data_IF_133440429957
#
_entry.id   IF_133440429957
#
_cell.length_a   1.000
_cell.length_b   1.000
_cell.length_c   1.000
_cell.angle_alpha   90.00
_cell.angle_beta   90.00
_cell.angle_gamma   90.00
#
_symmetry.space_group_name_H-M   'P 1'
#
loop_
_entity.id
_entity.type
_entity.pdbx_description
1 polymer ?
#
# COMPACT_ATOMS: atom_id res chain seq x y z
N UNK A 1 9.02 94.70 24.59
CA UNK A 1 8.39 94.07 24.12
C UNK A 1 9.30 92.62 23.46
N UNK A 2 8.77 91.64 24.12
CA UNK A 2 9.49 90.25 24.49
C UNK A 2 8.74 89.15 23.78
N UNK A 3 9.31 88.68 22.63
CA UNK A 3 8.64 87.91 22.05
C UNK A 3 9.60 86.60 22.36
N UNK A 4 8.52 85.38 22.98
CA UNK A 4 9.37 84.16 23.39
C UNK A 4 8.88 83.09 22.83
N UNK A 5 9.84 82.76 22.15
CA UNK A 5 10.30 81.04 21.22
C UNK A 5 9.69 80.04 21.95
N UNK A 6 8.86 79.41 21.34
CA UNK A 6 8.46 78.28 21.45
C UNK A 6 9.25 77.20 20.72
N UNK A 7 9.76 76.29 21.43
CA UNK A 7 10.97 75.26 21.09
C UNK A 7 10.31 74.23 21.24
N UNK A 8 9.34 73.57 19.65
CA UNK A 8 9.35 72.29 19.97
C UNK A 8 10.35 71.02 19.62
N UNK A 9 9.57 70.16 20.60
CA UNK A 9 10.36 69.52 21.67
C UNK A 9 9.98 67.41 20.27
N UNK A 10 10.73 67.44 19.54
CA UNK A 10 10.55 66.31 18.57
C UNK A 10 10.38 65.13 19.27
N UNK A 11 9.74 64.52 19.66
CA UNK A 11 10.18 62.57 20.15
C UNK A 11 9.85 61.86 18.86
N UNK A 12 10.98 61.16 18.72
CA UNK A 12 11.49 60.67 18.07
C UNK A 12 10.95 59.09 18.56
N UNK A 13 10.22 58.58 17.83
CA UNK A 13 9.54 57.02 18.61
C UNK A 13 10.71 56.10 17.52
N UNK A 14 11.47 55.74 18.19
CA UNK A 14 12.14 54.33 17.26
C UNK A 14 11.77 52.57 17.82
N UNK A 15 11.03 52.66 16.45
CA UNK A 15 10.26 51.09 16.47
C UNK A 15 11.29 50.63 15.99
N UNK A 16 11.75 49.47 17.35
CA UNK A 16 12.61 48.57 17.47
C UNK A 16 12.14 47.61 16.98
N UNK A 17 12.03 47.16 15.56
CA UNK A 17 11.77 45.77 14.78
C UNK A 17 12.55 45.10 15.58
N UNK A 18 11.64 43.95 15.91
CA UNK A 18 12.24 42.66 16.68
C UNK A 18 12.26 41.71 15.51
N UNK A 19 13.43 41.68 14.76
CA UNK A 19 13.76 40.40 14.23
C UNK A 19 13.56 39.23 14.69
N UNK A 20 12.78 38.73 15.04
CA UNK A 20 13.16 37.37 15.51
C UNK A 20 13.95 36.56 14.83
N UNK A 21 14.84 35.77 14.86
CA UNK A 21 16.06 34.57 13.89
C UNK A 21 14.80 33.71 14.07
N UNK A 22 14.65 33.80 12.14
CA UNK A 22 14.02 32.43 11.56
C UNK A 22 15.01 31.40 11.96
N UNK A 23 14.80 30.57 12.83
CA UNK A 23 15.23 29.05 12.33
C UNK A 23 14.77 28.60 11.46
N UNK A 24 15.85 28.20 10.81
CA UNK A 24 15.43 27.88 9.43
C UNK A 24 15.30 26.28 9.81
N UNK A 25 13.76 25.75 9.64
CA UNK A 25 13.28 24.54 10.42
C UNK A 25 14.23 23.72 9.50
N UNK A 26 14.52 22.92 10.09
CA UNK A 26 15.25 21.43 10.14
C UNK A 26 14.51 20.94 9.35
N UNK A 27 15.05 20.16 8.51
CA UNK A 27 14.64 19.06 7.48
C UNK A 27 14.73 17.95 7.56
N UNK A 28 13.67 17.18 7.68
CA UNK A 28 13.55 15.54 7.24
C UNK A 28 13.15 14.67 5.70
N UNK A 29 13.98 14.66 5.52
CA UNK A 29 14.28 13.99 3.89
C UNK A 29 13.48 12.79 4.43
N UNK A 30 12.27 12.76 3.02
CA UNK A 30 11.57 11.35 3.22
C UNK A 30 11.51 11.23 1.85
N UNK A 31 12.03 9.69 1.45
CA UNK A 31 11.98 9.45 0.19
C UNK A 31 10.62 8.04 0.22
N UNK A 32 9.77 8.80 -0.69
CA UNK A 32 8.55 8.35 -1.12
C UNK A 32 8.29 7.59 -2.43
N UNK A 33 8.15 6.19 -2.26
CA UNK A 33 8.03 5.27 -3.53
C UNK A 33 6.86 4.92 -3.96
N UNK A 34 6.32 5.20 -5.01
CA UNK A 34 5.09 4.14 -5.61
C UNK A 34 5.37 4.54 -6.96
N UNK A 35 4.05 3.47 -7.77
CA UNK A 35 3.92 3.26 -9.38
C UNK A 35 3.40 4.39 -9.62
N UNK A 36 3.80 5.60 -10.11
CA UNK A 36 3.31 6.58 -10.96
C UNK A 36 3.10 6.54 -12.36
N UNK A 37 4.05 5.87 -12.64
CA UNK A 37 3.79 5.18 -14.26
C UNK A 37 3.43 3.12 -14.30
N UNK A 38 3.34 2.67 -15.33
CA UNK A 38 2.95 1.48 -15.27
C UNK A 38 1.69 0.54 -15.03
N UNK A 39 1.35 -0.38 -14.81
CA UNK A 39 -0.05 -0.65 -14.69
C UNK A 39 -0.84 -0.68 -13.07
N UNK A 40 0.34 -0.47 -12.86
CA UNK A 40 -0.35 -0.54 -11.10
C UNK A 40 -0.97 0.89 -10.66
N UNK A 41 -0.06 2.21 -11.57
CA UNK A 41 -0.25 3.35 -10.90
C UNK A 41 -2.07 3.85 -11.50
N UNK A 42 -2.75 3.20 -12.36
CA UNK A 42 -4.43 3.68 -12.44
C UNK A 42 -5.10 2.21 -11.64
N UNK A 43 -4.32 1.85 -10.85
CA UNK A 43 -4.78 0.55 -10.09
C UNK A 43 -4.85 1.08 -8.59
N UNK A 44 -4.27 2.03 -8.35
CA UNK A 44 -4.28 2.89 -7.09
C UNK A 44 -2.89 2.89 -6.45
N UNK A 45 -2.15 2.70 -6.89
CA UNK A 45 -0.48 3.24 -6.57
C UNK A 45 -0.61 4.55 -6.90
N UNK A 46 -1.07 5.04 -7.65
CA UNK A 46 -0.86 6.94 -8.29
C UNK A 46 -1.37 7.45 -6.35
N UNK A 47 -2.86 7.01 -6.80
CA UNK A 47 -3.74 7.84 -5.82
C UNK A 47 -3.31 7.73 -4.37
N UNK A 48 -2.49 6.60 -3.79
CA UNK A 48 -1.53 6.34 -2.71
C UNK A 48 -0.71 7.29 -2.17
N UNK A 49 0.23 7.42 -3.96
CA UNK A 49 1.25 8.59 -3.47
C UNK A 49 0.66 9.85 -3.88
N UNK A 50 -0.20 10.33 -4.77
CA UNK A 50 -0.94 11.72 -4.44
C UNK A 50 -1.64 11.97 -2.63
N UNK A 51 -2.22 11.33 -1.97
CA UNK A 51 -2.27 11.09 -1.22
C UNK A 51 -1.38 11.33 0.04
N UNK A 52 -0.21 10.35 -0.29
CA UNK A 52 0.69 10.81 0.55
C UNK A 52 1.54 12.21 0.41
N UNK A 53 1.51 12.80 -0.93
CA UNK A 53 1.86 13.82 -1.12
C UNK A 53 0.86 15.23 -0.39
N UNK A 54 -0.30 14.98 -0.69
CA UNK A 54 -1.46 15.93 0.13
C UNK A 54 -1.09 15.47 1.72
N UNK A 55 -0.96 14.65 1.99
CA UNK A 55 -0.78 14.69 3.52
C UNK A 55 0.38 15.38 4.01
N UNK A 56 1.49 15.04 3.37
CA UNK A 56 2.97 15.81 3.60
C UNK A 56 2.92 17.52 3.50
N UNK A 57 2.04 17.76 2.45
CA UNK A 57 2.02 19.42 2.20
C UNK A 57 1.06 19.71 3.63
N UNK A 58 -0.20 19.23 3.96
CA UNK A 58 -1.11 19.42 4.73
C UNK A 58 0.18 19.55 6.33
N UNK A 59 0.64 18.49 6.51
CA UNK A 59 1.79 18.90 7.81
C UNK A 59 2.62 19.70 7.58
N UNK A 60 3.81 20.07 6.28
CA UNK A 60 4.04 21.14 6.14
C UNK A 60 3.73 22.68 6.46
N UNK A 61 2.24 22.92 6.31
CA UNK A 61 1.47 24.42 6.03
C UNK A 61 1.42 24.10 7.22
N UNK A 62 1.21 23.14 8.65
CA UNK A 62 0.83 23.43 9.98
C UNK A 62 2.30 23.85 10.85
N UNK A 63 3.19 23.97 9.99
CA UNK A 63 4.41 23.82 10.75
C UNK A 63 5.60 22.58 10.95
N UNK A 64 4.98 21.66 10.04
CA UNK A 64 6.05 20.47 10.08
C UNK A 64 5.80 19.70 10.96
N UNK A 65 6.47 18.62 11.76
CA UNK A 65 6.58 17.86 12.79
C UNK A 65 7.67 17.74 13.67
N UNK A 66 7.18 18.43 14.74
CA UNK A 66 8.34 18.69 15.98
C UNK A 66 9.45 19.85 15.42
N UNK A 67 9.00 21.05 14.44
CA UNK A 67 10.24 21.56 14.57
C UNK A 67 11.12 21.07 13.14
N UNK A 68 10.44 20.15 12.32
CA UNK A 68 11.59 19.46 11.07
C UNK A 68 10.16 19.89 9.95
N UNK A 69 10.87 20.54 8.97
CA UNK A 69 9.67 20.51 7.79
C UNK A 69 10.33 19.28 6.66
N UNK A 70 9.04 18.39 6.63
CA UNK A 70 8.88 17.37 5.79
C UNK A 70 9.96 17.59 4.17
N UNK A 71 11.05 17.17 3.77
CA UNK A 71 11.29 17.32 2.32
C UNK A 71 10.81 15.83 1.37
N UNK A 72 9.95 15.58 1.16
CA UNK A 72 9.65 14.69 0.31
C UNK A 72 10.97 14.41 -0.81
N UNK A 73 11.56 13.27 -1.36
CA UNK A 73 11.50 13.11 -2.81
C UNK A 73 11.48 11.90 -3.27
N UNK A 74 10.34 11.87 -4.24
CA UNK A 74 9.56 11.11 -4.64
C UNK A 74 10.42 9.91 -5.61
N UNK A 75 9.73 9.03 -5.94
CA UNK A 75 10.86 8.14 -6.67
C UNK A 75 9.56 6.96 -7.36
N UNK A 76 9.06 6.94 -8.93
CA UNK A 76 8.36 6.04 -9.26
C UNK A 76 8.85 4.66 -9.86
N UNK A 77 7.75 4.01 -9.22
CA UNK A 77 8.79 2.46 -9.07
C UNK A 77 8.06 1.33 -10.81
N UNK A 78 7.76 2.49 -11.10
CA UNK A 78 6.73 2.16 -13.06
C UNK A 78 6.55 0.87 -12.69
N UNK A 79 5.54 -0.01 -11.94
CA UNK A 79 5.23 -1.36 -11.77
C UNK A 79 6.41 -2.18 -11.84
N UNK A 80 7.78 -1.86 -11.42
CA UNK A 80 8.65 -2.99 -11.73
C UNK A 80 9.62 -3.17 -10.67
N UNK A 81 9.98 -4.51 -9.86
CA UNK A 81 10.47 -4.49 -9.05
C UNK A 81 12.45 -4.13 -8.82
N UNK A 82 12.77 -4.62 -10.51
CA UNK A 82 14.27 -4.13 -10.33
C UNK A 82 14.06 -2.50 -10.24
N UNK A 83 13.21 -1.90 -10.92
CA UNK A 83 13.32 -0.29 -11.09
C UNK A 83 13.14 0.19 -9.37
N UNK A 84 12.18 -0.22 -8.31
CA UNK A 84 11.55 -0.06 -7.34
C UNK A 84 13.16 -0.18 -6.22
N UNK A 85 13.42 -1.79 -6.63
CA UNK A 85 14.95 -1.59 -5.90
C UNK A 85 15.97 -0.75 -6.21
N UNK A 86 16.31 -0.48 -7.02
CA UNK A 86 16.97 0.64 -7.89
C UNK A 86 16.78 2.11 -7.54
N UNK A 87 15.59 2.54 -7.21
CA UNK A 87 14.98 3.78 -6.33
C UNK A 87 15.00 3.92 -5.20
N UNK A 88 14.94 2.72 -4.50
CA UNK A 88 14.98 2.76 -3.08
C UNK A 88 16.34 3.10 -2.73
N UNK A 89 17.34 2.11 -3.23
CA UNK A 89 18.53 2.27 -2.89
C UNK A 89 19.40 3.49 -3.56
N UNK A 90 18.87 4.07 -4.38
CA UNK A 90 19.33 5.73 -4.67
C UNK A 90 19.16 6.42 -3.50
N UNK A 91 17.75 6.36 -3.46
CA UNK A 91 17.56 7.20 -2.38
C UNK A 91 17.95 7.29 -0.71
N UNK A 92 18.14 5.42 -0.27
CA UNK A 92 18.96 5.10 1.01
C UNK A 92 20.45 5.50 0.78
N UNK A 93 21.02 5.44 -0.41
CA UNK A 93 22.46 5.41 -0.27
C UNK A 93 23.01 6.89 -1.17
N UNK A 94 22.20 7.90 -2.15
CA UNK A 94 22.85 8.91 -2.86
C UNK A 94 21.71 10.08 -1.98
N UNK A 95 20.61 10.05 -1.83
CA UNK A 95 19.94 10.96 -1.47
C UNK A 95 19.75 11.33 0.37
N UNK A 96 20.50 9.89 0.90
CA UNK A 96 20.66 10.08 2.32
C UNK A 96 19.03 10.40 3.07
N UNK A 97 17.92 9.70 2.73
CA UNK A 97 16.99 9.99 3.09
C UNK A 97 16.74 9.31 4.85
N UNK A 98 16.12 10.27 5.70
CA UNK A 98 15.86 9.83 6.97
C UNK A 98 14.96 8.53 6.98
N UNK A 99 14.21 8.68 6.23
CA UNK A 99 12.84 7.71 6.33
C UNK A 99 12.49 7.42 4.85
N UNK A 100 11.73 5.90 5.07
CA UNK A 100 11.40 5.90 3.69
C UNK A 100 10.31 5.17 3.42
N UNK A 101 9.32 5.66 3.15
CA UNK A 101 8.07 5.29 2.62
C UNK A 101 7.42 5.26 1.51
N UNK A 102 5.69 4.80 1.55
CA UNK A 102 4.97 4.08 0.46
C UNK A 102 5.27 2.86 0.07
N UNK A 103 5.29 2.16 -1.21
CA UNK A 103 4.97 1.26 -2.18
C UNK A 103 3.55 0.49 -1.73
N UNK A 104 3.36 0.38 -2.79
CA UNK A 104 2.22 -0.16 -3.20
C UNK A 104 2.19 -1.44 -3.48
N UNK A 105 2.95 -2.03 -4.17
CA UNK A 105 3.31 -3.44 -4.92
C UNK A 105 3.91 -4.36 -3.33
N UNK A 106 3.76 -5.58 -3.45
CA UNK A 106 4.15 -6.16 -2.09
C UNK A 106 5.64 -6.74 -3.24
N UNK A 107 5.29 -6.90 -4.10
CA UNK A 107 6.88 -7.69 -4.84
C UNK A 107 7.77 -6.65 -4.93
N UNK A 108 7.13 -5.76 -4.53
CA UNK A 108 8.47 -4.38 -4.75
C UNK A 108 8.92 -4.47 -3.31
N UNK A 109 8.30 -4.27 -2.18
CA UNK A 109 8.40 -3.48 -0.49
C UNK A 109 9.10 -4.79 -0.55
N UNK A 110 8.87 -6.34 -0.64
CA UNK A 110 9.47 -7.55 -0.01
C UNK A 110 10.96 -7.53 0.33
N UNK A 111 11.83 -7.45 -0.79
CA UNK A 111 13.22 -7.26 -1.05
C UNK A 111 13.90 -6.44 -0.41
N UNK A 112 13.34 -5.03 -0.40
CA UNK A 112 13.76 -3.49 -0.10
C UNK A 112 13.83 -3.50 0.75
N UNK A 113 12.98 -4.65 1.79
CA UNK A 113 12.74 -4.36 3.61
C UNK A 113 14.28 -4.54 4.65
N UNK A 114 14.76 -5.84 3.86
CA UNK A 114 15.79 -6.31 4.38
C UNK A 114 17.23 -5.46 4.66
N UNK A 115 16.84 -4.85 3.66
CA UNK A 115 18.35 -3.76 3.16
C UNK A 115 18.09 -2.46 4.19
N UNK A 116 16.96 -2.31 4.15
CA UNK A 116 16.55 -0.78 5.17
C UNK A 116 16.62 -1.47 6.38
N UNK A 117 16.40 -2.21 6.78
CA UNK A 117 16.51 -2.50 8.07
C UNK A 117 17.91 -2.82 8.57
N UNK A 118 18.46 -3.12 7.58
CA UNK A 118 20.43 -3.58 7.81
C UNK A 118 21.14 -1.83 8.10
N UNK A 119 20.10 -1.15 7.21
CA UNK A 119 20.91 0.36 7.35
C UNK A 119 20.32 0.98 8.51
N UNK A 120 19.69 0.61 9.45
CA UNK A 120 18.99 1.42 10.39
C UNK A 120 17.96 2.39 9.48
N UNK A 121 17.54 1.81 8.96
CA UNK A 121 17.06 3.02 8.22
C UNK A 121 15.12 2.78 8.87
N UNK A 122 14.39 3.87 9.25
CA UNK A 122 13.23 3.92 9.75
C UNK A 122 11.86 3.62 8.03
N UNK A 123 11.26 2.45 7.70
CA UNK A 123 10.66 2.10 6.94
C UNK A 123 9.43 2.43 7.23
N UNK A 124 8.11 3.09 6.08
CA UNK A 124 6.91 2.45 6.75
C UNK A 124 6.37 2.23 5.74
N UNK A 125 5.94 0.95 5.17
CA UNK A 125 5.17 0.33 4.74
C UNK A 125 3.26 0.87 5.10
N UNK A 126 2.78 1.65 3.82
CA UNK A 126 1.56 2.21 4.03
C UNK A 126 0.68 1.21 3.45
N UNK A 127 0.76 0.36 2.09
CA UNK A 127 0.17 -0.54 1.64
C UNK A 127 0.48 -1.62 0.75
N UNK A 128 2.13 -1.78 0.85
CA UNK A 128 2.07 -3.21 1.02
C UNK A 128 1.85 -3.54 2.37
N UNK A 129 1.11 -5.28 1.92
CA UNK A 129 0.57 -6.25 3.11
C UNK A 129 1.28 -7.44 3.34
N UNK A 130 2.56 -8.05 2.09
CA UNK A 130 2.73 -9.66 1.98
C UNK A 130 3.06 -9.60 3.64
N UNK A 131 2.71 -11.01 3.85
CA UNK A 131 3.56 -11.60 5.44
C UNK A 131 4.43 -11.22 5.05
N UNK A 132 5.59 -12.22 4.07
CA UNK A 132 6.69 -12.16 3.75
C UNK A 132 7.43 -11.27 3.98
N UNK A 133 7.18 -9.96 4.58
CA UNK A 133 8.07 -8.97 4.97
C UNK A 133 8.44 -9.05 5.84
N UNK A 134 7.99 -9.57 6.85
CA UNK A 134 8.28 -10.33 8.19
C UNK A 134 8.74 -11.37 8.63
N UNK A 135 7.60 -12.34 8.24
CA UNK A 135 7.80 -13.79 8.16
C UNK A 135 8.97 -13.80 8.75
N UNK A 136 9.41 -14.81 9.88
CA UNK A 136 10.51 -15.40 10.04
C UNK A 136 11.80 -14.27 10.12
N UNK A 137 11.39 -13.16 10.20
CA UNK A 137 12.53 -12.06 9.86
C UNK A 137 12.26 -11.07 11.29
N UNK A 138 13.74 -11.02 12.07
CA UNK A 138 14.05 -9.97 13.29
C UNK A 138 13.87 -8.57 12.76
N UNK A 139 13.11 -7.47 12.01
CA UNK A 139 13.38 -6.39 11.15
C UNK A 139 13.05 -5.44 12.56
N UNK A 140 13.90 -3.98 12.46
CA UNK A 140 13.93 -3.39 14.09
C UNK A 140 13.31 -2.18 13.07
N UNK A 141 13.52 -1.40 11.82
CA UNK A 141 13.18 -0.53 11.35
C UNK A 141 12.22 -0.81 10.73
N UNK A 142 11.40 -1.67 10.29
CA UNK A 142 10.43 -1.67 9.13
C UNK A 142 9.08 -1.55 9.76
N UNK A 143 8.23 -0.78 9.50
CA UNK A 143 6.69 -1.11 9.90
C UNK A 143 5.44 -0.60 9.24
N UNK A 144 4.47 -1.33 9.68
CA UNK A 144 3.31 -1.48 8.58
C UNK A 144 2.23 -0.89 9.14
N UNK A 145 1.47 -0.04 8.27
CA UNK A 145 0.00 0.38 8.60
C UNK A 145 -1.14 -0.65 8.45
N UNK A 146 -0.92 -1.49 7.63
CA UNK A 146 -1.77 -2.28 7.02
C UNK A 146 -1.68 -3.44 7.92
N UNK A 147 -3.30 -4.25 7.63
CA UNK A 147 -3.09 -5.84 7.95
C UNK A 147 -2.19 -6.80 7.44
N UNK A 148 -1.91 -7.85 7.60
CA UNK A 148 -0.96 -9.12 6.81
C UNK A 148 -1.69 -9.74 5.82
N UNK A 149 -1.45 -10.16 4.71
CA UNK A 149 -2.05 -10.51 3.85
C UNK A 149 -2.98 -12.26 4.21
N UNK A 150 -2.34 -12.74 5.19
CA UNK A 150 -3.03 -13.66 5.69
C UNK A 150 -3.99 -13.49 6.65
N UNK A 151 -3.96 -12.55 7.46
CA UNK A 151 -5.33 -12.11 8.30
C UNK A 151 -6.56 -11.90 7.47
N UNK A 152 -6.24 -11.16 6.08
CA UNK A 152 -6.99 -10.56 5.03
C UNK A 152 -7.92 -12.02 4.41
N UNK A 153 -7.23 -12.35 4.05
CA UNK A 153 -7.53 -14.27 3.64
C UNK A 153 -8.16 -15.01 4.86
N UNK A 154 -7.68 -15.08 6.22
CA UNK A 154 -8.77 -15.70 7.09
C UNK A 154 -10.11 -14.85 7.11
N UNK A 155 -9.84 -13.24 7.09
CA UNK A 155 -11.08 -12.85 7.11
C UNK A 155 -12.26 -12.77 5.58
N UNK A 156 -11.31 -12.97 4.45
CA UNK A 156 -12.48 -13.80 3.64
C UNK A 156 -13.30 -15.40 4.25
N UNK A 157 -12.33 -15.96 4.29
CA UNK A 157 -12.95 -17.43 5.02
C UNK A 157 -14.01 -17.24 5.96
N UNK A 158 -13.82 -16.38 7.00
CA UNK A 158 -14.78 -15.61 8.34
C UNK A 158 -16.15 -15.33 7.45
N UNK A 159 -16.18 -14.30 6.16
CA UNK A 159 -17.17 -13.78 5.43
C UNK A 159 -18.00 -14.95 4.40
N UNK A 160 -17.22 -15.79 4.18
CA UNK A 160 -17.88 -16.86 3.13
C UNK A 160 -18.54 -17.42 4.40
N UNK A 161 -18.14 -18.05 5.40
CA UNK A 161 -18.93 -18.68 6.95
C UNK A 161 -20.05 -18.10 7.17
N UNK A 162 -20.20 -16.91 7.38
CA UNK A 162 -21.39 -16.08 7.63
C UNK A 162 -22.48 -15.81 6.80
N UNK A 163 -22.06 -16.44 5.30
CA UNK A 163 -23.11 -16.18 4.23
C UNK A 163 -23.27 -17.46 4.03
N UNK A 164 -23.02 -18.59 4.48
CA UNK A 164 -23.22 -20.33 3.60
C UNK A 164 -24.56 -19.93 4.01
N UNK A 165 -24.94 -20.73 4.99
CA UNK A 165 -26.58 -20.66 5.39
C UNK A 165 -27.32 -19.60 4.82
N UNK A 166 -26.97 -18.15 5.58
CA UNK A 166 -28.18 -16.98 4.95
C UNK A 166 -28.15 -16.63 3.30
N UNK A 167 -27.30 -16.93 2.64
CA UNK A 167 -27.06 -16.60 1.24
C UNK A 167 -26.82 -17.69 0.47
N UNK A 168 -26.14 -18.80 0.82
CA UNK A 168 -25.87 -19.74 -0.11
C UNK A 168 -26.91 -20.83 0.22
N UNK A 169 -27.74 -21.18 1.02
CA UNK A 169 -28.59 -21.93 1.65
C UNK A 169 -27.80 -23.45 2.02
N UNK A 170 -26.59 -23.57 2.12
CA UNK A 170 -25.58 -24.26 2.04
C UNK A 170 -24.92 -24.63 3.75
N UNK A 171 -24.69 -25.61 4.28
CA UNK A 171 -23.99 -26.26 5.47
C UNK A 171 -22.34 -25.50 5.06
N UNK A 172 -21.46 -24.86 5.89
CA UNK A 172 -20.24 -24.33 5.56
C UNK A 172 -19.12 -25.84 5.01
N UNK A 173 -19.53 -26.92 5.27
CA UNK A 173 -18.64 -27.95 4.64
C UNK A 173 -19.05 -28.64 3.65
N UNK A 174 -20.31 -28.11 3.21
CA UNK A 174 -20.66 -28.24 1.69
C UNK A 174 -20.49 -26.91 0.76
N UNK A 175 -19.92 -26.03 1.07
CA UNK A 175 -19.78 -25.23 0.57
C UNK A 175 -18.19 -25.26 -0.44
N UNK A 176 -18.07 -25.06 -1.93
CA UNK A 176 -17.26 -25.28 -2.56
C UNK A 176 -16.53 -24.34 -2.72
N UNK A 177 -14.92 -23.95 -2.62
CA UNK A 177 -14.45 -22.71 -2.97
C UNK A 177 -13.26 -22.88 -3.79
N UNK A 178 -13.08 -22.06 -4.72
CA UNK A 178 -12.32 -21.46 -5.46
C UNK A 178 -10.84 -20.46 -4.74
N UNK A 179 -9.86 -20.70 -4.82
CA UNK A 179 -8.86 -19.82 -4.20
C UNK A 179 -8.22 -19.25 -5.44
N UNK A 180 -8.36 -18.10 -6.29
CA UNK A 180 -7.15 -17.83 -7.00
C UNK A 180 -6.64 -16.52 -6.73
N UNK A 181 -5.35 -16.05 -7.11
CA UNK A 181 -4.79 -15.07 -6.97
C UNK A 181 -4.07 -14.67 -7.75
N UNK A 182 -3.02 -13.56 -8.11
CA UNK A 182 -2.12 -13.08 -8.67
C UNK A 182 -0.59 -13.92 -7.58
N UNK A 183 0.32 -14.30 -8.54
CA UNK A 183 1.28 -15.15 -8.34
C UNK A 183 2.45 -14.20 -7.30
N UNK A 184 2.16 -13.49 -7.21
CA UNK A 184 3.88 -12.51 -6.06
C UNK A 184 3.19 -12.41 -4.61
N UNK A 185 3.95 -11.97 -4.05
CA UNK A 185 4.33 -12.06 -2.34
C UNK A 185 2.52 -11.44 -1.67
N UNK A 186 2.03 -10.52 -2.20
CA UNK A 186 0.34 -10.21 -2.12
C UNK A 186 -0.80 -11.55 -2.59
N UNK A 187 -0.94 -11.49 -3.20
CA UNK A 187 -1.87 -13.05 -3.74
C UNK A 187 -1.29 -14.16 -3.11
N UNK A 188 -0.50 -14.36 -2.82
CA UNK A 188 0.01 -16.06 -2.28
C UNK A 188 0.29 -16.06 -1.02
N UNK A 189 0.20 -14.55 0.01
CA UNK A 189 0.32 -14.79 1.42
C UNK A 189 -1.37 -14.35 1.20
N UNK A 190 -2.28 -14.12 0.24
CA UNK A 190 -3.87 -14.09 1.41
C UNK A 190 -4.42 -15.14 0.78
N UNK A 191 -3.82 -16.19 -0.08
CA UNK A 191 -4.25 -17.58 -0.66
C UNK A 191 -4.00 -18.43 0.46
N UNK A 192 -2.62 -18.07 1.46
CA UNK A 192 -2.14 -19.07 2.45
C UNK A 192 -2.99 -18.58 3.37
N UNK A 193 -3.68 -17.68 3.81
CA UNK A 193 -4.82 -17.37 4.81
C UNK A 193 -5.85 -17.87 4.44
N UNK A 194 -6.81 -17.86 3.45
CA UNK A 194 -7.64 -18.71 3.05
C UNK A 194 -7.78 -19.89 3.21
N UNK A 195 -6.74 -20.86 2.00
CA UNK A 195 -6.37 -22.27 2.73
C UNK A 195 -6.20 -22.33 4.30
N UNK A 196 -5.93 -22.19 4.90
CA UNK A 196 -5.87 -22.01 6.27
C UNK A 196 -7.02 -22.31 6.99
N UNK A 197 -7.67 -21.17 6.42
CA UNK A 197 -8.93 -20.70 7.61
C UNK A 197 -10.26 -21.68 6.72
N UNK A 198 -10.33 -21.45 5.49
CA UNK A 198 -11.30 -22.27 5.34
C UNK A 198 -11.33 -23.69 4.96
N UNK A 199 -10.29 -24.40 5.27
CA UNK A 199 -9.88 -25.52 5.84
C UNK A 199 -10.01 -25.69 6.90
N UNK A 200 -9.90 -25.22 7.79
CA UNK A 200 -10.18 -25.12 9.49
C UNK A 200 -11.25 -25.39 9.60
N UNK A 201 -12.08 -24.17 8.63
CA UNK A 201 -13.54 -24.50 8.81
C UNK A 201 -14.56 -25.58 7.91
N UNK A 202 -13.61 -26.93 7.36
CA UNK A 202 -14.48 -27.68 6.58
C UNK A 202 -14.65 -27.22 5.35
N UNK A 203 -14.75 -25.99 5.61
CA UNK A 203 -15.02 -25.89 3.38
C UNK A 203 -13.81 -26.65 2.59
N UNK A 204 -15.16 -26.80 1.51
CA UNK A 204 -14.46 -27.50 0.25
C UNK A 204 -13.37 -26.86 -0.79
N UNK A 205 -12.32 -27.36 -0.61
CA UNK A 205 -11.49 -26.36 -1.61
C UNK A 205 -11.09 -26.89 -2.71
N UNK A 206 -11.79 -26.55 -3.87
CA UNK A 206 -12.27 -27.41 -5.22
C UNK A 206 -10.79 -27.09 -5.77
N UNK A 207 -10.52 -25.74 -6.13
CA UNK A 207 -9.20 -25.20 -6.89
C UNK A 207 -8.53 -24.13 -6.06
N UNK A 208 -7.02 -24.42 -6.07
CA UNK A 208 -6.53 -23.30 -5.61
C UNK A 208 -5.64 -22.85 -6.84
N UNK A 209 -5.30 -21.82 -7.58
CA UNK A 209 -4.32 -21.28 -8.52
C UNK A 209 -3.73 -19.84 -8.63
N UNK A 210 -2.49 -19.61 -8.78
CA UNK A 210 -1.73 -18.49 -9.11
C UNK A 210 -1.61 -18.19 -10.40
N UNK A 211 -1.46 -16.69 -10.77
CA UNK A 211 -1.53 -16.50 -12.00
C UNK A 211 -0.76 -15.23 -11.97
N UNK A 212 0.31 -14.63 -13.37
CA UNK A 212 0.23 -13.81 -13.19
C UNK A 212 -0.24 -12.47 -13.83
N UNK A 213 0.01 -11.48 -12.25
CA UNK A 213 -0.70 -10.39 -12.71
C UNK A 213 -0.77 -9.31 -13.94
N UNK A 214 0.29 -9.60 -14.87
CA UNK A 214 0.56 -9.40 -16.11
C UNK A 214 0.26 -10.13 -17.22
N UNK A 215 -0.45 -11.32 -16.94
CA UNK A 215 -1.23 -12.18 -18.25
C UNK A 215 -2.40 -11.51 -18.87
N UNK A 216 -2.12 -11.48 -20.36
CA UNK A 216 -2.67 -10.57 -21.16
C UNK A 216 -4.03 -11.79 -21.55
N UNK A 217 -4.04 -12.88 -20.71
CA UNK A 217 -5.11 -14.06 -20.88
C UNK A 217 -5.68 -14.65 -20.08
N UNK A 218 -7.09 -15.35 -19.51
CA UNK A 218 -6.93 -15.57 -18.67
C UNK A 218 -7.97 -16.92 -18.93
N UNK A 219 -8.02 -17.36 -19.42
CA UNK A 219 -9.31 -18.08 -20.47
C UNK A 219 -9.12 -19.33 -19.98
N UNK A 220 -7.26 -20.03 -19.80
CA UNK A 220 -7.12 -21.27 -18.54
C UNK A 220 -7.35 -21.27 -17.52
N UNK A 221 -7.23 -20.46 -16.42
CA UNK A 221 -8.34 -19.93 -15.66
C UNK A 221 -9.69 -20.49 -15.31
N UNK A 222 -10.30 -19.97 -15.87
CA UNK A 222 -11.74 -19.81 -16.41
C UNK A 222 -11.95 -21.16 -16.57
N UNK A 223 -11.43 -21.57 -17.71
CA UNK A 223 -11.76 -23.55 -18.07
C UNK A 223 -11.46 -24.26 -16.66
N UNK A 224 -10.38 -23.83 -15.69
CA UNK A 224 -10.36 -24.60 -14.59
C UNK A 224 -11.14 -24.72 -13.68
N UNK A 225 -11.85 -23.39 -13.48
CA UNK A 225 -13.03 -22.83 -12.54
C UNK A 225 -14.10 -23.24 -13.04
N UNK A 226 -14.29 -23.70 -14.43
CA UNK A 226 -15.63 -24.70 -15.17
C UNK A 226 -15.66 -25.81 -14.26
N UNK A 227 -14.36 -26.63 -14.83
CA UNK A 227 -14.63 -27.99 -14.16
C UNK A 227 -14.92 -27.56 -12.90
N UNK A 228 -14.25 -26.95 -11.95
CA UNK A 228 -13.84 -27.04 -10.27
C UNK A 228 -15.18 -26.73 -10.06
N UNK A 229 -16.31 -26.06 -10.38
CA UNK A 229 -17.72 -25.60 -10.37
C UNK A 229 -17.85 -25.13 -8.77
N UNK A 230 -16.87 -24.15 -8.54
CA UNK A 230 -17.12 -23.39 -7.37
C UNK A 230 -18.53 -22.79 -7.19
N UNK A 231 -19.05 -22.80 -6.00
CA UNK A 231 -19.66 -21.82 -5.15
C UNK A 231 -19.30 -20.32 -4.85
N UNK A 232 -18.11 -20.52 -4.09
CA UNK A 232 -17.68 -19.19 -4.12
C UNK A 232 -16.02 -19.20 -4.68
N UNK A 233 -15.71 -18.13 -5.30
CA UNK A 233 -14.82 -17.51 -5.59
C UNK A 233 -13.92 -16.96 -5.26
N UNK A 234 -12.70 -16.99 -3.81
CA UNK A 234 -11.87 -16.17 -3.28
C UNK A 234 -10.82 -15.35 -4.64
N UNK A 235 -10.84 -14.29 -4.75
CA UNK A 235 -10.15 -13.82 -5.81
C UNK A 235 -9.49 -12.53 -5.23
N UNK A 236 -7.70 -12.54 -5.52
CA UNK A 236 -6.55 -11.81 -4.93
C UNK A 236 -6.13 -11.33 -6.08
N UNK A 237 -6.05 -9.89 -6.93
CA UNK A 237 -5.49 -9.56 -7.73
C UNK A 237 -5.08 -8.12 -7.42
N UNK A 238 -4.81 -7.52 -8.23
CA UNK A 238 -4.60 -5.85 -8.74
C UNK A 238 -6.01 -5.52 -9.53
N UNK A 239 -6.13 -3.96 -9.53
CA UNK A 239 -7.21 -3.91 -10.65
C UNK A 239 -7.20 -4.43 -12.11
N UNK A 240 -5.84 -3.94 -12.94
CA UNK A 240 -6.12 -4.76 -14.23
C UNK A 240 -6.54 -6.00 -14.62
N UNK A 241 -5.87 -6.88 -13.63
CA UNK A 241 -5.96 -8.58 -13.73
C UNK A 241 -7.55 -8.58 -13.11
N UNK A 242 -7.82 -8.90 -12.25
CA UNK A 242 -9.28 -8.83 -11.32
C UNK A 242 -10.28 -8.43 -12.85
N UNK A 243 -10.02 -7.34 -13.19
CA UNK A 243 -11.12 -6.41 -14.32
C UNK A 243 -10.82 -6.98 -15.50
N UNK A 244 -9.97 -7.94 -16.01
CA UNK A 244 -9.33 -8.73 -16.65
C UNK A 244 -10.38 -10.37 -16.62
N UNK A 245 -9.82 -10.65 -15.59
CA UNK A 245 -10.69 -11.82 -15.19
C UNK A 245 -12.08 -11.83 -15.16
N UNK A 246 -13.00 -10.71 -14.34
CA UNK A 246 -14.44 -10.32 -14.55
C UNK A 246 -15.02 -9.94 -16.31
N UNK A 247 -14.04 -9.30 -17.04
CA UNK A 247 -14.36 -9.63 -18.41
C UNK A 247 -14.77 -10.95 -18.92
N UNK A 248 -13.61 -11.45 -19.67
CA UNK A 248 -13.51 -12.63 -19.56
C UNK A 248 -14.13 -14.02 -19.12
N UNK A 249 -14.56 -13.89 -17.62
CA UNK A 249 -15.30 -14.51 -17.28
C UNK A 249 -16.97 -14.74 -17.50
N UNK A 250 -17.22 -13.43 -17.81
CA UNK A 250 -18.64 -13.15 -18.18
C UNK A 250 -18.59 -13.56 -19.55
N UNK A 251 -17.82 -13.25 -20.54
CA UNK A 251 -17.47 -13.31 -21.91
C UNK A 251 -17.88 -15.07 -22.36
N UNK A 252 -17.50 -16.06 -21.26
CA UNK A 252 -17.59 -17.41 -21.33
C UNK A 252 -18.30 -18.10 -20.35
N UNK A 253 -19.68 -17.55 -20.15
CA UNK A 253 -20.14 -17.48 -19.15
C UNK A 253 -19.98 -18.63 -18.08
N UNK A 254 -19.04 -18.24 -17.13
CA UNK A 254 -18.91 -18.79 -15.98
C UNK A 254 -19.23 -18.49 -15.13
N UNK A 255 -20.29 -19.49 -13.79
CA UNK A 255 -20.91 -18.89 -13.20
C UNK A 255 -20.48 -19.17 -11.83
N UNK A 256 -20.93 -18.55 -10.71
CA UNK A 256 -20.74 -18.84 -9.47
C UNK A 256 -21.80 -18.05 -8.40
N UNK A 257 -21.49 -18.55 -7.15
CA UNK A 257 -22.69 -17.88 -6.37
C UNK A 257 -22.26 -16.53 -5.67
N UNK A 258 -20.97 -16.61 -5.26
CA UNK A 258 -20.59 -15.65 -4.56
C UNK A 258 -18.79 -15.39 -5.04
N UNK A 259 -18.69 -14.04 -5.40
CA UNK A 259 -16.43 -13.77 -5.84
C UNK A 259 -16.48 -12.47 -4.60
N UNK A 260 -15.07 -12.83 -3.84
CA UNK A 260 -15.07 -12.10 -3.33
C UNK A 260 -13.77 -11.30 -3.54
#
# INVERSE_FOLDING_TARGET
MSSKGIRSLVVALGVAAFTSPAFAAKELKVGVIYDYTGPLAAGGSKAAGDATKIAIDMINERGGVDGYKIVPIYADAQSKVDVAINEATRLMDEQHVDMLMGFYSSAECVPIAQKADAQKLFTWYNVCIASSVFKNKNLQYVFRAQLHSDQIGKAACTFVKEIAQPKLHKAVKDVRVAIIHEDGPYGSGVAAGNVEACGADGMDIVLKEGYSATAPDLSSLITKLRRARPDVILHTGYNPDITLFWRQAREQGLKWDALI
#
